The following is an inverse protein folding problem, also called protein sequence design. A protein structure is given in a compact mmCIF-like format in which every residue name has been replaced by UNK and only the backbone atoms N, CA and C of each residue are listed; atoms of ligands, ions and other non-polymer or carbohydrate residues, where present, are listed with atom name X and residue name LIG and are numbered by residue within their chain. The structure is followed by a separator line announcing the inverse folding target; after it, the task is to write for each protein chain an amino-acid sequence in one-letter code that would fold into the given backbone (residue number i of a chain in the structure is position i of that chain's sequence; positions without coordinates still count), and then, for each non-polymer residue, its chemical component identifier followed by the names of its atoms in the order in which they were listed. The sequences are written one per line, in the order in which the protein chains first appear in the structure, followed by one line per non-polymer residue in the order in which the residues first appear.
data_IF_116554030638
#
_entry.id   IF_116554030638
#
_cell.length_a   1.000
_cell.length_b   1.000
_cell.length_c   1.000
_cell.angle_alpha   90.00
_cell.angle_beta   90.00
_cell.angle_gamma   90.00
#
_symmetry.space_group_name_H-M   'P 1'
#
loop_
_entity.id
_entity.type
_entity.pdbx_description
1 polymer ?
#
# COMPACT_ATOMS: atom_id res chain seq x y z
N UNK A 1 -1.93 23.61 -8.14
CA UNK A 1 -2.03 22.73 -8.13
C UNK A 1 -1.83 22.00 -6.47
N UNK A 2 -2.97 21.24 -6.34
CA UNK A 2 -3.25 20.23 -5.90
C UNK A 2 -1.95 19.34 -4.71
N UNK A 3 -2.25 19.04 -3.19
CA UNK A 3 -1.55 18.09 -3.01
C UNK A 3 -1.20 17.00 -3.25
N UNK A 4 -2.23 16.77 -3.58
CA UNK A 4 -2.74 15.22 -3.70
C UNK A 4 -1.74 14.84 -5.18
N UNK A 5 -1.73 16.13 -6.58
CA UNK A 5 -1.37 16.42 -7.60
C UNK A 5 0.58 15.86 -7.04
N UNK A 6 0.44 16.99 -6.20
CA UNK A 6 2.01 16.91 -6.13
C UNK A 6 2.65 15.60 -5.10
N UNK A 7 1.79 14.84 -4.55
CA UNK A 7 1.79 13.24 -4.27
C UNK A 7 1.96 12.18 -5.23
N UNK A 8 1.02 12.50 -6.42
CA UNK A 8 1.12 11.84 -7.49
C UNK A 8 2.40 12.15 -8.37
N UNK A 9 3.34 13.13 -8.27
CA UNK A 9 4.69 13.60 -8.63
C UNK A 9 5.72 13.19 -8.17
N UNK A 10 5.14 12.68 -7.09
CA UNK A 10 6.45 12.56 -6.01
C UNK A 10 8.22 12.32 -6.23
N UNK A 11 7.63 11.53 -7.29
CA UNK A 11 8.76 10.12 -7.55
C UNK A 11 9.35 11.10 -8.88
N UNK A 12 8.66 12.01 -9.51
CA UNK A 12 9.10 12.79 -10.72
C UNK A 12 9.96 13.71 -9.96
N UNK A 13 9.34 14.68 -8.70
CA UNK A 13 9.83 15.41 -8.16
C UNK A 13 10.93 15.53 -7.56
N UNK A 14 11.51 14.05 -6.75
CA UNK A 14 12.59 13.65 -6.60
C UNK A 14 13.50 13.26 -7.51
N UNK A 15 13.48 12.82 -8.85
CA UNK A 15 14.19 12.33 -9.51
C UNK A 15 14.57 13.86 -10.31
N UNK A 16 14.00 14.94 -10.22
CA UNK A 16 14.02 16.13 -10.75
C UNK A 16 14.89 16.97 -9.71
N UNK A 17 15.37 16.54 -8.93
CA UNK A 17 15.88 17.25 -7.33
C UNK A 17 14.76 18.42 -7.01
N UNK A 18 13.76 18.53 -6.93
CA UNK A 18 12.79 19.48 -6.91
C UNK A 18 12.53 19.77 -5.57
N UNK A 19 13.54 20.21 -4.45
CA UNK A 19 13.54 20.15 -3.36
C UNK A 19 12.45 21.01 -2.76
N UNK A 20 12.54 22.40 -3.17
CA UNK A 20 11.99 23.60 -2.96
C UNK A 20 10.73 23.17 -3.11
N UNK A 21 10.28 21.82 -4.09
CA UNK A 21 9.20 21.78 -4.05
C UNK A 21 8.38 20.72 -3.45
N UNK A 22 9.01 19.70 -2.84
CA UNK A 22 9.17 19.02 -1.86
C UNK A 22 8.61 19.02 -0.34
N UNK A 23 9.36 20.28 -0.21
CA UNK A 23 9.51 20.74 1.26
C UNK A 23 8.25 21.39 1.23
N UNK A 24 7.88 22.35 0.13
CA UNK A 24 6.26 22.56 0.20
C UNK A 24 5.02 22.26 0.28
N UNK A 25 5.35 20.59 0.29
CA UNK A 25 4.41 19.62 0.73
C UNK A 25 3.82 20.03 2.32
N UNK A 26 4.75 20.35 3.34
CA UNK A 26 4.90 20.14 4.45
C UNK A 26 3.94 21.46 4.92
N UNK A 27 3.62 20.71 5.78
CA UNK A 27 2.79 22.12 7.47
C UNK A 27 4.16 22.66 8.05
N UNK A 28 5.12 22.20 8.11
CA UNK A 28 5.96 21.99 9.03
C UNK A 28 7.42 21.11 8.26
N UNK A 29 8.10 20.59 9.54
CA UNK A 29 9.10 19.33 9.12
C UNK A 29 8.86 18.29 8.38
N UNK A 30 9.49 18.34 7.17
CA UNK A 30 9.19 16.70 6.78
C UNK A 30 9.41 16.16 7.60
N UNK A 31 8.30 15.12 7.55
CA UNK A 31 7.97 13.60 8.18
C UNK A 31 7.89 12.62 6.40
N UNK A 32 8.51 11.20 6.73
CA UNK A 32 8.33 10.28 5.74
C UNK A 32 8.53 9.06 6.31
N UNK A 33 8.09 8.55 6.08
CA UNK A 33 8.20 6.94 6.58
C UNK A 33 8.05 5.83 5.26
N UNK A 34 9.55 5.04 4.82
CA UNK A 34 9.83 4.25 3.69
C UNK A 34 9.87 3.01 3.75
N UNK A 35 10.07 1.98 3.28
CA UNK A 35 10.34 0.62 3.38
C UNK A 35 11.81 0.40 3.37
N UNK A 36 12.12 1.67 2.52
CA UNK A 36 13.82 1.02 2.43
C UNK A 36 14.97 1.79 3.73
N UNK A 37 14.37 3.11 3.95
CA UNK A 37 14.85 3.64 5.25
C UNK A 37 14.51 4.22 6.70
N UNK A 38 13.43 3.41 6.40
CA UNK A 38 12.04 3.82 7.77
C UNK A 38 12.34 5.46 7.57
N UNK A 39 11.49 6.10 9.19
CA UNK A 39 11.05 7.00 9.56
C UNK A 39 12.24 8.24 9.59
N UNK A 40 12.16 9.26 8.28
CA UNK A 40 13.15 10.26 7.83
C UNK A 40 12.21 11.56 8.48
N UNK A 41 13.21 12.53 9.73
CA UNK A 41 11.93 13.23 10.14
C UNK A 41 13.22 14.55 10.24
N UNK A 42 12.91 15.90 9.85
CA UNK A 42 13.66 17.20 9.74
C UNK A 42 14.30 17.40 8.37
N UNK A 43 14.37 18.65 8.31
CA UNK A 43 14.72 19.02 6.83
C UNK A 43 15.81 18.45 6.37
N UNK A 44 17.10 18.11 6.78
CA UNK A 44 18.21 18.08 6.42
C UNK A 44 18.47 16.16 6.61
N UNK A 45 17.69 15.37 6.99
CA UNK A 45 17.70 14.55 6.62
C UNK A 45 16.58 13.96 6.00
N UNK A 46 15.89 14.76 5.54
CA UNK A 46 14.64 14.75 3.93
C UNK A 46 15.29 14.83 3.08
N UNK A 47 16.28 15.86 2.77
CA UNK A 47 17.12 16.45 1.68
C UNK A 47 18.05 15.49 1.29
N UNK A 48 18.45 14.68 2.32
CA UNK A 48 19.62 13.41 2.42
C UNK A 48 19.00 12.31 1.99
N UNK A 49 17.85 12.31 2.13
CA UNK A 49 16.91 10.97 1.74
C UNK A 49 16.34 11.22 0.21
N UNK A 50 16.41 12.63 -0.54
CA UNK A 50 15.74 13.22 -1.35
C UNK A 50 17.16 13.07 -2.24
N UNK A 51 17.98 12.93 -1.92
CA UNK A 51 19.18 12.92 -2.79
C UNK A 51 19.62 11.23 -3.00
N UNK A 52 19.87 10.39 -1.84
CA UNK A 52 19.37 9.17 -1.92
C UNK A 52 18.71 8.12 -2.73
N UNK A 53 17.42 8.86 -2.53
CA UNK A 53 16.74 8.35 -3.84
C UNK A 53 16.60 8.76 -5.02
N UNK A 54 17.12 9.68 -5.31
CA UNK A 54 17.56 10.16 -6.60
C UNK A 54 18.79 9.50 -7.20
N UNK A 55 19.80 9.14 -6.72
CA UNK A 55 20.95 8.89 -7.01
C UNK A 55 20.72 7.17 -7.94
N UNK A 56 19.50 6.30 -6.35
CA UNK A 56 18.77 5.11 -6.55
C UNK A 56 18.30 5.33 -8.08
N UNK A 57 17.36 6.12 -8.18
CA UNK A 57 16.50 6.48 -9.45
C UNK A 57 16.88 6.79 -10.64
N UNK A 58 18.05 6.90 -10.52
CA UNK A 58 19.07 7.49 -11.92
C UNK A 58 19.70 6.65 -12.16
N UNK A 59 19.95 5.58 -11.26
CA UNK A 59 20.41 4.39 -11.69
C UNK A 59 19.90 3.24 -12.65
N UNK A 60 18.49 3.78 -12.64
CA UNK A 60 17.46 3.05 -13.07
C UNK A 60 16.37 3.69 -14.36
N UNK A 61 16.52 2.80 -15.15
CA UNK A 61 15.23 3.52 -16.35
C UNK A 61 13.77 3.60 -15.69
N UNK A 62 13.22 4.97 -15.28
CA UNK A 62 11.73 4.69 -14.33
C UNK A 62 11.65 5.22 -14.94
N UNK A 63 10.18 4.50 -15.38
CA UNK A 63 8.82 5.28 -15.96
C UNK A 63 7.71 5.05 -14.24
N UNK A 64 6.96 5.79 -14.45
CA UNK A 64 5.64 5.89 -13.83
C UNK A 64 4.46 6.06 -14.69
N UNK A 65 3.44 5.10 -13.86
CA UNK A 65 1.88 4.90 -14.09
C UNK A 65 0.95 5.73 -12.79
N UNK A 66 0.44 6.51 -12.82
CA UNK A 66 -0.51 7.01 -11.78
C UNK A 66 -2.07 5.95 -11.81
N UNK A 67 -1.88 5.27 -10.75
CA UNK A 67 -3.38 4.27 -10.60
C UNK A 67 -4.20 4.90 -10.38
N UNK A 68 -4.58 5.41 -9.02
CA UNK A 68 -5.58 5.91 -8.26
C UNK A 68 -5.62 6.98 -7.28
N UNK A 69 -6.52 7.64 -7.02
CA UNK A 69 -6.14 8.65 -5.49
C UNK A 69 -7.65 8.38 -4.85
N UNK A 70 -7.50 7.95 -3.78
CA UNK A 70 -8.21 8.38 -2.64
C UNK A 70 -8.28 9.30 -1.65
N UNK A 71 -8.91 9.89 -1.34
CA UNK A 71 -8.81 10.77 -0.13
C UNK A 71 -10.43 11.31 0.51
N UNK A 72 -9.70 11.56 1.55
CA UNK A 72 -10.78 12.24 2.33
C UNK A 72 -10.45 13.48 2.91
N UNK A 73 -10.89 14.21 3.71
CA UNK A 73 -10.28 16.11 4.47
C UNK A 73 -9.32 15.49 5.41
N UNK A 74 -8.86 14.24 5.71
CA UNK A 74 -7.90 14.05 6.65
C UNK A 74 -6.67 13.30 6.31
N UNK A 75 -6.86 12.96 4.96
CA UNK A 75 -5.49 11.88 4.66
C UNK A 75 -5.66 11.93 3.18
N UNK A 76 -4.41 11.78 1.97
CA UNK A 76 -4.83 10.92 0.56
C UNK A 76 -4.32 9.99 0.74
N UNK A 77 -4.31 9.17 -0.26
CA UNK A 77 -3.88 7.84 -0.41
C UNK A 77 -3.60 7.93 -2.35
N UNK A 78 -2.31 7.82 -2.76
CA UNK A 78 -1.98 7.87 -4.24
C UNK A 78 -1.00 6.48 -4.34
N UNK A 79 -1.88 5.78 -5.27
CA UNK A 79 -1.42 4.17 -6.31
C UNK A 79 -0.76 4.49 -7.07
N UNK A 80 0.78 4.28 -7.55
CA UNK A 80 1.46 4.15 -8.33
C UNK A 80 2.35 2.74 -8.58
N UNK A 81 2.69 3.25 -10.01
CA UNK A 81 3.16 1.93 -10.67
C UNK A 81 4.40 2.39 -10.91
N UNK A 82 5.87 1.92 -10.43
CA UNK A 82 7.18 2.66 -10.63
C UNK A 82 7.96 1.17 -12.02
N UNK A 83 8.00 1.58 -13.18
CA UNK A 83 8.54 0.31 -14.49
C UNK A 83 9.98 0.48 -13.76
N UNK A 84 10.51 -0.30 -13.19
CA UNK A 84 12.60 0.18 -12.99
C UNK A 84 12.86 -1.17 -14.05
N UNK A 85 13.65 -0.49 -14.75
CA UNK A 85 14.73 -0.86 -15.53
C UNK A 85 16.29 -0.88 -15.00
N UNK A 86 16.90 -1.81 -14.82
CA UNK A 86 18.26 -2.28 -14.34
C UNK A 86 18.92 -3.17 -15.33
N UNK A 87 19.41 -3.10 -16.09
CA UNK A 87 20.67 -3.88 -17.10
C UNK A 87 19.42 -4.57 -17.84
N UNK A 88 19.04 -6.25 -17.38
CA UNK A 88 18.42 -6.63 -18.17
C UNK A 88 17.31 -7.20 -17.66
N UNK A 89 16.80 -6.72 -16.30
CA UNK A 89 15.50 -7.08 -15.36
C UNK A 89 14.25 -5.45 -15.75
N UNK A 90 13.34 -5.60 -15.76
CA UNK A 90 13.07 -5.06 -15.91
C UNK A 90 11.69 -5.51 -14.88
N UNK A 91 11.25 -4.58 -13.75
CA UNK A 91 10.30 -5.11 -12.63
C UNK A 91 9.36 -3.46 -12.92
N UNK A 92 8.40 -4.12 -11.86
CA UNK A 92 6.78 -2.98 -11.88
C UNK A 92 6.93 -3.09 -10.00
N UNK A 93 7.03 -2.03 -9.73
CA UNK A 93 7.00 -1.62 -8.27
C UNK A 93 6.02 -1.40 -8.15
N UNK A 94 4.79 -1.82 -7.56
CA UNK A 94 3.16 -1.09 -7.15
C UNK A 94 3.67 -0.24 -5.51
N UNK A 95 3.31 0.47 -5.50
CA UNK A 95 3.49 1.89 -4.37
C UNK A 95 2.29 1.98 -3.86
N UNK A 96 2.07 2.55 -2.80
CA UNK A 96 1.20 3.19 -2.27
C UNK A 96 1.79 4.45 -1.33
N UNK A 97 1.20 5.53 -1.65
CA UNK A 97 1.78 6.92 -0.90
C UNK A 97 0.59 7.06 0.27
N UNK A 98 1.00 7.11 1.32
CA UNK A 98 -0.10 7.51 2.14
C UNK A 98 0.23 9.14 2.83
N UNK A 99 -0.48 9.90 2.92
CA UNK A 99 -0.08 11.36 3.53
C UNK A 99 -1.41 11.77 4.63
N UNK A 100 -0.95 11.92 5.78
CA UNK A 100 -2.03 12.96 6.47
C UNK A 100 -1.79 14.14 6.14
N UNK A 101 -3.08 14.82 6.01
CA UNK A 101 -3.25 16.27 6.08
C UNK A 101 -3.34 17.20 7.52
N UNK A 102 -2.92 18.27 7.53
CA UNK A 102 -3.15 19.75 8.18
C UNK A 102 -3.33 20.54 7.08
N UNK A 103 -4.88 20.46 7.00
CA UNK A 103 -5.31 22.07 6.61
C UNK A 103 -5.33 21.15 5.14
N UNK A 104 -4.43 22.36 3.82
CA UNK A 104 -3.89 22.04 2.47
C UNK A 104 -2.65 21.08 2.38
N UNK A 105 -1.88 21.12 3.09
CA UNK A 105 -0.82 20.74 3.31
C UNK A 105 -0.61 19.39 4.09
N UNK A 106 1.00 18.32 4.07
CA UNK A 106 1.12 17.23 4.65
C UNK A 106 1.71 17.27 5.37
N UNK A 107 1.18 16.49 6.63
CA UNK A 107 1.91 16.91 8.27
C UNK A 107 2.75 15.25 8.52
N UNK A 108 2.51 14.43 7.37
CA UNK A 108 3.30 13.13 7.42
C UNK A 108 3.26 12.06 6.21
N UNK A 109 3.77 11.60 5.81
CA UNK A 109 3.88 10.73 4.23
C UNK A 109 3.70 9.29 4.98
N UNK A 110 3.39 8.16 4.67
CA UNK A 110 3.99 7.00 4.95
C UNK A 110 3.66 6.26 3.71
N UNK A 111 5.46 5.41 3.01
CA UNK A 111 5.29 5.01 1.58
C UNK A 111 5.14 3.29 1.92
N UNK A 112 4.55 2.48 0.86
CA UNK A 112 4.34 1.08 0.44
C UNK A 112 4.66 0.71 -0.13
N UNK A 113 5.52 -0.57 -0.03
CA UNK A 113 5.86 -1.58 -1.08
C UNK A 113 6.23 -2.83 -0.88
N UNK A 114 6.32 -3.60 -1.61
CA UNK A 114 7.08 -4.97 -1.49
C UNK A 114 8.31 -4.53 -1.59
N UNK A 115 9.86 -5.23 -0.65
CA UNK A 115 10.92 -5.36 -0.98
C UNK A 115 11.75 -6.68 -1.85
N UNK A 116 10.49 -7.43 -2.03
CA UNK A 116 10.43 -8.78 -2.68
C UNK A 116 11.24 -8.61 -4.23
N UNK A 117 10.33 -7.35 -5.21
CA UNK A 117 10.84 -7.45 -6.20
C UNK A 117 12.00 -7.00 -6.48
N UNK A 118 12.45 -5.91 -6.02
CA UNK A 118 13.87 -5.11 -5.96
C UNK A 118 14.84 -6.39 -5.21
N UNK A 119 14.54 -7.16 -4.06
CA UNK A 119 15.54 -8.05 -3.58
C UNK A 119 15.62 -9.52 -3.43
N UNK A 120 14.77 -9.86 -4.26
CA UNK A 120 14.26 -11.44 -4.12
C UNK A 120 13.93 -11.78 -2.47
N UNK A 121 13.63 -11.16 -1.90
CA UNK A 121 13.46 -11.61 -0.41
C UNK A 121 12.76 -10.28 0.03
N UNK A 122 11.70 -10.69 1.10
CA UNK A 122 10.71 -9.47 1.97
C UNK A 122 12.11 -9.39 3.14
N UNK A 123 11.56 -8.01 3.70
CA UNK A 123 12.21 -6.96 4.78
C UNK A 123 10.73 -7.27 5.42
N UNK A 124 11.23 -7.33 6.79
CA UNK A 124 10.06 -7.41 8.09
C UNK A 124 10.74 -6.01 8.36
N UNK A 125 9.06 -4.90 7.96
CA UNK A 125 8.94 -3.74 8.84
C UNK A 125 7.78 -3.37 9.78
N UNK A 126 8.64 -3.30 11.00
CA UNK A 126 7.68 -2.86 11.99
C UNK A 126 7.01 -2.20 12.12
N UNK A 127 5.85 -2.47 13.03
CA UNK A 127 4.78 -1.49 13.14
C UNK A 127 4.93 0.26 13.44
N UNK A 128 4.86 0.81 12.28
CA UNK A 128 4.69 2.07 12.22
C UNK A 128 3.76 3.11 12.96
N UNK A 129 2.01 2.08 12.78
CA UNK A 129 0.99 2.87 13.76
C UNK A 129 0.25 1.92 14.69
N UNK A 130 -0.22 2.51 15.42
CA UNK A 130 -0.98 2.19 16.78
C UNK A 130 -2.64 1.38 16.26
N UNK A 131 -2.61 0.02 16.26
CA UNK A 131 -3.95 -0.04 15.60
C UNK A 131 -5.18 0.65 16.80
N UNK A 132 -5.91 0.71 16.14
CA UNK A 132 -7.13 1.82 16.89
C UNK A 132 -8.49 0.78 16.75
N UNK A 133 -9.12 0.62 17.77
CA UNK A 133 -10.17 0.15 18.33
C UNK A 133 -11.62 0.75 17.88
N UNK A 134 -12.66 0.17 16.74
CA UNK A 134 -13.80 0.64 16.98
C UNK A 134 -13.53 1.49 15.77
N UNK A 135 -12.59 1.84 14.77
CA UNK A 135 -12.71 2.41 13.37
C UNK A 135 -13.69 2.85 12.79
N UNK A 136 -14.34 3.63 12.34
CA UNK A 136 -15.42 3.57 11.43
C UNK A 136 -14.86 2.84 9.83
N UNK A 137 -14.86 1.95 9.52
CA UNK A 137 -14.83 0.88 8.62
C UNK A 137 -16.40 0.86 7.47
N UNK A 138 -16.16 0.92 6.15
CA UNK A 138 -17.16 1.43 5.32
C UNK A 138 -17.73 -0.39 5.73
N UNK A 139 -18.99 -0.89 5.39
CA UNK A 139 -19.61 -1.94 5.81
C UNK A 139 -19.12 -3.32 4.67
N UNK A 140 -18.97 -2.68 3.73
CA UNK A 140 -17.73 -4.09 2.65
C UNK A 140 -16.76 -4.41 3.46
N UNK A 141 -16.12 -3.50 3.85
CA UNK A 141 -14.29 -3.67 3.95
C UNK A 141 -14.56 -4.43 5.28
N UNK A 142 -16.04 -4.00 6.10
CA UNK A 142 -15.89 -5.03 7.58
C UNK A 142 -16.00 -6.59 7.15
N UNK A 143 -17.21 -6.50 6.42
CA UNK A 143 -17.55 -8.29 5.34
C UNK A 143 -16.41 -8.60 5.22
N UNK A 144 -15.39 -8.02 4.44
CA UNK A 144 -14.78 -8.61 4.13
C UNK A 144 -13.35 -9.00 4.95
N UNK A 145 -13.07 -8.20 5.98
CA UNK A 145 -12.01 -8.68 6.74
C UNK A 145 -12.64 -9.73 7.74
N UNK A 146 -13.89 -9.62 8.25
CA UNK A 146 -14.67 -10.79 8.39
C UNK A 146 -14.14 -11.99 7.85
N UNK A 147 -14.71 -12.23 6.72
CA UNK A 147 -14.60 -13.56 5.81
C UNK A 147 -12.96 -13.89 6.02
N UNK A 148 -11.85 -13.11 5.86
CA UNK A 148 -10.64 -12.73 5.59
C UNK A 148 -10.01 -13.69 6.72
N UNK A 149 -10.73 -12.90 8.17
CA UNK A 149 -10.33 -13.53 9.61
C UNK A 149 -10.72 -14.97 9.87
N UNK A 150 -12.08 -15.04 9.67
CA UNK A 150 -12.34 -16.44 9.93
C UNK A 150 -11.64 -17.11 8.72
N UNK A 151 -11.08 -17.51 7.62
CA UNK A 151 -10.41 -18.16 6.25
C UNK A 151 -11.47 -18.70 5.29
N UNK A 152 -12.98 -18.28 5.69
CA UNK A 152 -13.76 -18.39 4.66
C UNK A 152 -13.72 -17.68 3.21
N UNK A 153 -13.11 -18.37 2.51
CA UNK A 153 -12.30 -18.43 0.96
C UNK A 153 -14.07 -18.26 -0.31
N UNK A 154 -14.92 -18.47 0.32
CA UNK A 154 -16.41 -18.81 -0.27
C UNK A 154 -17.07 -17.26 0.27
N UNK A 155 -17.06 -16.93 1.42
CA UNK A 155 -17.57 -15.97 1.34
C UNK A 155 -16.67 -14.70 1.08
N UNK A 156 -15.14 -14.54 1.07
CA UNK A 156 -14.90 -13.78 0.58
C UNK A 156 -14.79 -13.50 -0.54
N UNK A 157 -14.84 -14.68 -1.50
CA UNK A 157 -14.57 -14.58 -3.00
C UNK A 157 -16.10 -14.15 -3.42
N UNK A 158 -17.53 -14.24 -2.96
CA UNK A 158 -18.88 -13.75 -2.76
C UNK A 158 -19.09 -12.74 -2.67
N UNK A 159 -18.06 -11.85 -2.08
CA UNK A 159 -18.22 -10.02 -2.04
C UNK A 159 -17.50 -9.54 -3.36
N UNK A 160 -16.86 -10.54 -3.88
CA UNK A 160 -16.68 -9.92 -5.49
C UNK A 160 -17.50 -9.48 -6.23
N UNK A 161 -17.37 -8.93 -7.23
CA UNK A 161 -18.29 -8.93 -8.51
C UNK A 161 -17.69 -9.67 -9.57
N UNK A 162 -18.16 -10.12 -11.02
CA UNK A 162 -17.68 -10.94 -11.43
C UNK A 162 -16.53 -11.23 -12.47
N UNK A 163 -16.03 -9.69 -12.10
CA UNK A 163 -14.81 -9.58 -12.81
C UNK A 163 -13.62 -8.71 -11.72
N UNK A 164 -14.15 -8.58 -10.52
CA UNK A 164 -13.41 -8.00 -9.49
C UNK A 164 -12.19 -8.88 -9.56
N UNK A 165 -10.90 -8.59 -8.78
CA UNK A 165 -9.66 -8.96 -8.93
C UNK A 165 -9.45 -8.85 -7.29
N UNK A 166 -7.76 -9.52 -7.10
CA UNK A 166 -6.95 -9.32 -6.16
C UNK A 166 -5.85 -9.21 -6.51
N UNK A 167 -5.18 -7.90 -5.92
CA UNK A 167 -3.54 -8.26 -6.30
C UNK A 167 -2.54 -7.86 -4.94
N UNK A 168 -1.75 -9.16 -4.86
CA UNK A 168 -0.68 -9.31 -4.45
C UNK A 168 -0.13 -7.84 -4.18
N UNK A 169 1.13 -8.24 -3.39
CA UNK A 169 2.34 -6.17 -3.65
C UNK A 169 3.29 -6.62 -4.00
N UNK A 170 3.80 -7.98 -4.84
CA UNK A 170 4.57 -8.32 -5.33
C UNK A 170 4.62 -7.76 -7.08
N UNK A 171 4.31 -8.44 -7.74
CA UNK A 171 3.86 -7.13 -8.80
C UNK A 171 2.83 -7.47 -9.91
N UNK A 172 1.87 -6.39 -10.60
CA UNK A 172 1.50 -6.59 -11.58
C UNK A 172 0.72 -7.93 -11.82
N UNK A 173 2.05 -8.95 -12.28
CA UNK A 173 1.63 -10.09 -13.06
C UNK A 173 1.49 -11.18 -11.50
N UNK A 174 1.36 -10.27 -10.32
CA UNK A 174 0.56 -11.79 -9.33
C UNK A 174 -0.95 -11.09 -9.14
N UNK A 175 -1.75 -10.80 -9.95
CA UNK A 175 -2.98 -10.16 -10.31
C UNK A 175 -4.05 -11.77 -10.43
N UNK A 176 -5.11 -11.63 -9.35
CA UNK A 176 -5.71 -13.03 -9.73
C UNK A 176 -7.36 -11.91 -9.78
N UNK A 177 -7.76 -12.10 -11.13
CA UNK A 177 -9.13 -11.93 -11.50
C UNK A 177 -9.99 -12.77 -11.96
N UNK A 178 -11.21 -12.45 -11.52
CA UNK A 178 -12.65 -13.30 -11.79
C UNK A 178 -12.99 -14.10 -11.07
N UNK A 179 -13.74 -14.71 -10.96
CA UNK A 179 -14.40 -15.81 -9.75
C UNK A 179 -13.52 -17.12 -10.15
N UNK A 180 -12.50 -17.10 -10.66
CA UNK A 180 -11.89 -18.34 -10.89
C UNK A 180 -10.80 -17.93 -10.30
N UNK A 181 -10.02 -16.86 -10.62
CA UNK A 181 -8.89 -16.70 -10.03
C UNK A 181 -8.90 -16.12 -8.75
N UNK A 182 -10.08 -15.28 -7.91
CA UNK A 182 -9.79 -14.96 -6.71
C UNK A 182 -10.35 -16.75 -5.98
N UNK A 183 -11.51 -17.41 -6.32
CA UNK A 183 -11.53 -18.76 -5.81
C UNK A 183 -9.76 -19.51 -5.91
N UNK A 184 -8.88 -19.48 -6.43
CA UNK A 184 -7.36 -19.91 -7.06
C UNK A 184 -6.79 -19.84 -5.55
N UNK A 185 -6.69 -18.47 -5.89
CA UNK A 185 -6.01 -17.35 -4.69
C UNK A 185 -6.58 -18.10 -3.32
N UNK A 186 -7.49 -17.78 -2.72
CA UNK A 186 -8.28 -17.37 -1.73
C UNK A 186 -8.23 -18.56 -0.95
N UNK A 187 -8.33 -19.65 -1.86
CA UNK A 187 -8.48 -21.35 -1.25
C UNK A 187 -7.45 -21.44 -0.85
N UNK A 188 -5.88 -21.07 -1.72
CA UNK A 188 -4.71 -21.55 -1.20
C UNK A 188 -4.29 -20.63 -0.01
N UNK A 189 -4.15 -19.27 0.40
CA UNK A 189 -3.46 -18.76 1.27
C UNK A 189 -4.79 -18.78 2.31
N UNK A 190 -5.76 -18.93 2.50
CA UNK A 190 -6.76 -19.53 3.90
C UNK A 190 -7.01 -20.79 4.10
N UNK A 191 -5.91 -21.45 3.38
CA UNK A 191 -6.14 -23.43 3.54
C UNK A 191 -5.98 -23.18 4.83
N UNK A 192 -4.59 -22.61 5.79
CA UNK A 192 -4.01 -23.19 6.82
C UNK A 192 -4.79 -22.42 7.95
N UNK A 193 -5.60 -21.54 7.81
CA UNK A 193 -6.91 -20.43 8.74
C UNK A 193 -6.83 -19.18 7.91
N UNK A 194 -7.32 -18.16 8.62
CA UNK A 194 -8.04 -16.58 8.15
C UNK A 194 -6.71 -15.81 8.66
N UNK A 195 -6.44 -14.79 7.82
CA UNK A 195 -5.28 -13.97 8.28
C UNK A 195 -6.28 -12.44 9.08
N UNK A 196 -5.31 -12.57 10.18
CA UNK A 196 -6.39 -11.37 11.10
C UNK A 196 -5.16 -10.02 10.89
N UNK A 197 -6.38 -8.87 10.36
CA UNK A 197 -5.25 -7.33 10.13
C UNK A 197 -5.66 -6.39 11.23
N UNK A 198 -4.72 -6.12 12.63
CA UNK A 198 -4.91 -5.10 13.09
C UNK A 198 -5.23 -3.03 12.25
N UNK A 199 -5.89 -2.77 12.40
CA UNK A 199 -6.89 -1.94 11.41
C UNK A 199 -5.92 -0.47 12.51
N UNK A 200 -5.28 0.59 11.93
CA UNK A 200 -4.46 1.45 12.33
C UNK A 200 -5.10 2.64 11.61
N UNK A 201 -5.71 2.95 10.51
CA UNK A 201 -6.68 4.16 10.13
C UNK A 201 -7.40 3.55 9.20
N UNK A 202 -8.56 4.52 8.72
CA UNK A 202 -8.89 4.40 7.58
C UNK A 202 -9.51 5.80 6.52
N UNK A 203 -8.82 5.62 5.11
CA UNK A 203 -9.59 6.61 4.73
C UNK A 203 -10.49 5.98 3.50
N UNK A 204 -11.81 6.56 3.35
CA UNK A 204 -12.68 6.42 2.83
C UNK A 204 -13.43 7.42 1.90
N UNK A 205 -13.64 7.66 0.41
CA UNK A 205 -14.08 8.26 -0.44
C UNK A 205 -15.48 8.29 -0.65
N UNK A 206 -16.11 7.38 -0.22
CA UNK A 206 -17.58 6.70 -0.70
C UNK A 206 -17.08 6.01 -1.91
N UNK A 207 -16.28 5.34 -2.47
CA UNK A 207 -16.04 4.30 -3.53
C UNK A 207 -14.52 3.10 -3.31
N UNK A 208 -14.05 4.10 -2.74
CA UNK A 208 -12.18 3.38 -1.96
C UNK A 208 -12.13 3.49 -0.82
N UNK A 209 -11.55 2.22 -0.09
CA UNK A 209 -10.92 2.73 1.43
C UNK A 209 -9.65 1.71 1.37
N UNK A 210 -8.87 2.61 1.89
CA UNK A 210 -7.61 2.98 1.85
C UNK A 210 -7.33 2.17 3.77
N UNK A 211 -6.67 1.19 4.20
CA UNK A 211 -6.78 0.61 5.24
C UNK A 211 -5.07 0.59 5.22
N UNK A 212 -4.88 1.24 6.57
CA UNK A 212 -3.31 1.28 7.05
C UNK A 212 -3.57 -0.10 8.28
N UNK A 213 -2.74 -1.08 8.47
CA UNK A 213 -2.95 -2.02 9.22
C UNK A 213 -1.88 -2.88 9.52
N UNK A 214 -1.58 -3.63 11.03
CA UNK A 214 -0.28 -4.68 11.62
C UNK A 214 -0.93 -6.01 11.32
N UNK A 215 -0.06 -6.86 10.39
CA UNK A 215 -0.40 -7.92 10.12
C UNK A 215 0.05 -8.72 11.26
N UNK A 216 -0.26 -9.64 12.57
CA UNK A 216 0.45 -10.42 13.30
C UNK A 216 0.76 -11.83 13.24
N UNK A 217 -0.67 -12.36 12.90
CA UNK A 217 -1.01 -13.74 12.10
C UNK A 217 -1.53 -14.17 10.96
N UNK A 218 -1.07 -15.80 10.16
CA UNK A 218 -1.68 -15.98 9.31
C UNK A 218 -1.81 -17.05 9.32
N UNK A 219 -3.02 -17.68 9.06
CA UNK A 219 -3.91 -19.14 9.73
C UNK A 219 -2.64 -19.53 10.97
N UNK A 220 -2.55 -20.33 11.30
CA UNK A 220 -2.36 -21.19 12.65
C UNK A 220 -1.05 -20.62 12.90
N UNK A 221 0.08 -19.76 11.70
CA UNK A 221 1.20 -18.98 12.42
C UNK A 221 1.13 -17.41 12.82
N UNK A 222 1.69 -17.43 13.61
CA UNK A 222 2.34 -16.22 14.55
C UNK A 222 3.29 -15.82 14.12
N UNK A 223 3.16 -14.16 13.40
CA UNK A 223 4.06 -13.47 12.58
C UNK A 223 4.43 -12.76 13.60
N UNK A 224 6.04 -12.17 13.40
CA UNK A 224 6.24 -10.60 13.74
C UNK A 224 5.24 -9.68 13.54
N UNK A 225 4.36 -8.71 13.78
CA UNK A 225 3.65 -7.62 13.98
C UNK A 225 4.12 -6.79 12.42
N UNK A 226 4.08 -6.65 11.58
CA UNK A 226 4.43 -6.34 10.35
C UNK A 226 3.31 -4.79 9.63
N UNK A 227 3.68 -3.70 9.46
CA UNK A 227 2.95 -2.74 8.52
C UNK A 227 2.49 -2.75 7.22
N UNK A 228 1.20 -2.68 6.81
CA UNK A 228 0.99 -2.63 5.68
C UNK A 228 -0.17 -1.80 5.18
N UNK A 229 -0.41 -1.70 3.97
CA UNK A 229 -1.68 -1.32 3.51
C UNK A 229 -2.25 -1.62 2.39
N UNK A 230 -3.44 -1.64 2.74
CA UNK A 230 -4.59 -1.97 1.41
C UNK A 230 -5.50 -1.48 0.68
N UNK A 231 -5.44 -1.20 -0.60
CA UNK A 231 -6.61 -0.37 -1.00
C UNK A 231 -8.01 -1.46 -1.50
N UNK A 232 -9.00 -1.12 -0.91
CA UNK A 232 -10.33 -1.71 -1.29
C UNK A 232 -11.30 -0.98 -2.37
N UNK A 233 -12.14 -1.45 -3.22
CA UNK A 233 -12.60 -0.10 -4.24
C UNK A 233 -14.39 -1.43 -4.55
N UNK A 234 -15.24 -0.62 -4.53
CA UNK A 234 -16.54 -0.81 -4.51
C UNK A 234 -16.38 -0.98 -6.43
N UNK A 235 -17.05 -1.56 -6.29
CA UNK A 235 -17.41 -1.93 -8.44
C UNK A 235 -18.98 -1.58 -7.95
N UNK A 236 -19.59 -2.52 -9.48
CA UNK A 236 -21.05 -2.46 -9.35
C UNK A 236 -22.00 -3.01 -8.30
N UNK A 237 -23.03 -2.90 -8.58
CA UNK A 237 -24.09 -3.76 -7.49
C UNK A 237 -24.02 -3.74 -5.89
N UNK A 238 -22.51 -2.25 -5.55
CA UNK A 238 -22.16 -2.84 -4.35
C UNK A 238 -21.01 -3.71 -3.30
N UNK A 239 -20.68 -4.57 -4.59
CA UNK A 239 -19.58 -5.09 -4.80
C UNK A 239 -17.84 -5.02 -4.75
N UNK A 240 -17.56 -5.82 -4.47
CA UNK A 240 -15.96 -5.33 -4.41
C UNK A 240 -15.53 -5.64 -5.70
N UNK A 241 -15.00 -4.53 -6.43
CA UNK A 241 -13.86 -4.49 -7.63
C UNK A 241 -12.98 -5.15 -7.18
N UNK A 242 -11.96 -4.31 -6.16
CA UNK A 242 -10.29 -4.50 -5.81
C UNK A 242 -10.49 -4.73 -4.80
N UNK A 243 -9.47 -5.34 -4.55
CA UNK A 243 -8.42 -5.38 -3.25
C UNK A 243 -7.23 -5.39 -3.74
N UNK A 244 -6.43 -4.34 -3.38
CA UNK A 244 -4.84 -4.06 -3.81
C UNK A 244 -3.89 -3.82 -2.59
N UNK A 245 -3.16 -5.20 -2.50
CA UNK A 245 -2.25 -4.84 -1.43
C UNK A 245 -0.79 -3.96 -1.72
N UNK A 246 -0.49 -3.57 -0.22
CA UNK A 246 0.96 -3.13 -0.51
C UNK A 246 1.65 -3.21 0.90
N UNK A 247 2.02 -4.52 0.74
CA UNK A 247 2.79 -4.18 2.01
C UNK A 247 4.15 -5.22 1.62
N UNK A 248 4.87 -6.28 2.94
CA UNK A 248 6.03 -6.69 2.14
C UNK A 248 5.69 -7.98 3.15
N UNK A 249 4.66 -8.60 4.09
CA UNK A 249 4.32 -9.34 4.96
C UNK A 249 4.64 -11.23 4.28
N UNK A 250 5.52 -12.00 4.67
CA UNK A 250 6.08 -12.96 4.36
C UNK A 250 5.14 -13.81 4.95
N UNK A 251 4.54 -14.92 3.33
CA UNK A 251 3.70 -15.31 3.51
C UNK A 251 4.27 -16.59 4.83
N UNK A 252 3.26 -17.90 5.47
CA UNK A 252 3.55 -18.44 5.93
C UNK A 252 4.37 -19.82 5.03
N UNK A 253 5.66 -20.23 5.64
CA UNK A 253 6.33 -21.29 4.54
C UNK A 253 7.00 -20.97 3.95
N UNK A 254 7.33 -19.72 3.76
CA UNK A 254 8.55 -18.63 2.52
C UNK A 254 9.32 -18.21 3.62
N UNK A 255 10.52 -18.33 3.32
CA UNK A 255 11.86 -17.38 3.95
C UNK A 255 12.21 -16.41 3.11
#
# INVERSE_FOLDING_TARGET
MTIAEDLKDLYSLIREENTEKLLSMFVGEPVIDTPLEGRVTGEDAFLEFVDHQHQWLKGHDVGQQFVEITANPKRICVELLLYLRHDTRNLDLLVAIVADLDGDRVSEIRIYHSMWPLTGKHKLREPILKPVDGLEEPDFVKQYMQALGNGDYEAVTSLFEDEGYAREPASSAFTHSGKAGLKDFYSKILRDGGIILKHCTVTFDGKRAVIEYNADSWGETKLPPQTGVAVYELGKNWKMHAARIYDDVTPPGEQ
#
